data_IF_591983181730
#
_entry.id   IF_591983181730
#
_cell.length_a   1.000
_cell.length_b   1.000
_cell.length_c   1.000
_cell.angle_alpha   90.00
_cell.angle_beta   90.00
_cell.angle_gamma   90.00
#
_symmetry.space_group_name_H-M   'P 1'
#
loop_
_entity.id
_entity.type
_entity.pdbx_description
1 polymer ?
#
# COMPACT_ATOMS: atom_id res chain seq x y z
N UNK A 1 13.92 -1.55 -0.08
CA UNK A 1 13.34 -0.75 -1.58
C UNK A 1 11.99 -0.10 -1.68
N UNK A 2 10.96 -1.59 -1.59
CA UNK A 2 9.43 -0.72 -0.62
C UNK A 2 9.47 0.26 -0.13
N UNK A 3 9.80 -0.36 1.72
CA UNK A 3 9.66 1.13 2.39
C UNK A 3 10.46 2.37 1.82
N UNK A 4 11.04 2.54 0.98
CA UNK A 4 11.57 3.76 0.21
C UNK A 4 11.20 3.99 -0.49
N UNK A 5 10.72 3.40 -1.63
CA UNK A 5 9.35 3.76 -2.48
C UNK A 5 8.73 4.33 -1.56
N UNK A 6 7.33 4.55 -0.29
CA UNK A 6 6.68 4.86 0.07
C UNK A 6 7.15 6.43 0.91
N UNK A 7 8.32 6.07 1.41
CA UNK A 7 8.86 7.27 1.81
C UNK A 7 9.00 8.40 0.89
N UNK A 8 9.77 8.00 -0.25
CA UNK A 8 9.97 9.00 -1.25
C UNK A 8 8.29 9.51 -1.84
N UNK A 9 7.46 8.50 -1.79
CA UNK A 9 5.83 9.25 -2.27
C UNK A 9 5.85 10.50 -1.04
N UNK A 10 5.55 9.89 0.46
CA UNK A 10 5.44 11.05 1.26
C UNK A 10 6.22 12.24 1.23
N UNK A 11 7.59 12.18 0.63
CA UNK A 11 8.61 13.61 0.68
C UNK A 11 7.58 14.20 -0.68
N UNK A 12 7.88 13.64 -1.96
CA UNK A 12 7.44 14.08 -2.92
C UNK A 12 5.79 15.04 -2.90
N UNK A 13 4.87 13.61 -2.36
CA UNK A 13 3.72 15.12 -2.44
C UNK A 13 3.40 15.80 -0.72
N UNK A 14 4.19 15.69 -0.40
CA UNK A 14 4.89 16.71 1.00
C UNK A 14 3.86 16.26 2.13
N UNK A 15 3.04 14.62 2.29
CA UNK A 15 2.64 14.03 2.69
C UNK A 15 3.38 13.11 4.11
N UNK A 16 2.67 13.53 5.54
CA UNK A 16 3.49 12.73 6.79
C UNK A 16 3.45 11.06 6.63
N UNK A 17 2.21 10.64 5.99
CA UNK A 17 2.38 8.90 6.07
C UNK A 17 1.62 8.33 4.38
N UNK A 18 1.43 7.32 4.33
CA UNK A 18 1.62 6.65 2.77
C UNK A 18 -0.52 6.67 3.23
N UNK A 19 -0.52 5.83 4.23
CA UNK A 19 -2.23 5.47 4.36
C UNK A 19 -2.60 6.14 5.44
N UNK A 20 -2.53 7.76 5.61
CA UNK A 20 -3.46 8.11 6.39
C UNK A 20 -2.85 8.31 7.59
N UNK A 21 -3.71 9.04 8.27
CA UNK A 21 -4.15 9.28 10.07
C UNK A 21 -4.69 7.57 10.60
N UNK A 22 -3.78 6.77 10.88
CA UNK A 22 -4.02 5.33 11.30
C UNK A 22 -3.69 5.05 12.56
N UNK A 23 -2.91 5.93 13.41
CA UNK A 23 -2.65 5.89 14.90
C UNK A 23 -3.78 6.56 15.33
N UNK A 24 -3.29 6.01 16.94
CA UNK A 24 -4.35 6.21 18.27
C UNK A 24 -4.34 7.73 18.34
N UNK A 25 -3.03 8.64 18.02
CA UNK A 25 -2.85 9.31 18.42
C UNK A 25 -3.34 10.44 16.96
N UNK A 26 -3.29 9.55 16.07
CA UNK A 26 -4.26 10.30 15.11
C UNK A 26 -5.46 10.87 15.09
N UNK A 27 -5.79 9.68 15.99
CA UNK A 27 -7.54 10.15 15.99
C UNK A 27 -7.56 11.42 17.55
N UNK A 28 -6.37 12.10 17.66
CA UNK A 28 -6.36 13.08 18.83
C UNK A 28 -6.25 14.32 17.67
N UNK A 29 -5.85 14.21 16.49
CA UNK A 29 -5.26 15.14 16.05
C UNK A 29 -6.68 15.07 14.83
N UNK A 30 -6.91 16.68 14.17
CA UNK A 30 -7.65 16.64 13.22
C UNK A 30 -7.19 16.86 12.50
N UNK A 31 -6.09 15.88 11.48
CA UNK A 31 -5.34 15.50 10.41
C UNK A 31 -6.35 14.80 9.74
N UNK A 32 -6.73 15.62 8.56
CA UNK A 32 -7.27 14.94 7.42
C UNK A 32 -6.79 15.16 6.17
N UNK A 33 -5.88 14.13 5.57
CA UNK A 33 -5.55 13.62 4.27
C UNK A 33 -6.50 12.94 3.66
N UNK A 34 -6.87 13.72 2.83
CA UNK A 34 -7.42 13.53 1.58
C UNK A 34 -6.54 12.36 0.33
N UNK A 35 -5.61 12.58 0.10
CA UNK A 35 -4.83 11.85 -0.92
C UNK A 35 -4.01 10.38 0.01
N UNK A 36 -4.20 9.61 -0.46
CA UNK A 36 -3.58 8.09 -0.13
C UNK A 36 -2.51 7.60 -1.28
N UNK A 37 -1.42 6.58 -0.42
CA UNK A 37 -0.58 6.20 -1.93
C UNK A 37 -2.02 5.63 -2.41
N UNK A 38 -1.62 4.82 -3.63
CA UNK A 38 -1.02 5.55 -4.60
C UNK A 38 -1.40 7.01 -5.19
N UNK A 39 -1.86 7.40 -4.90
CA UNK A 39 -2.26 8.80 -5.61
C UNK A 39 -1.52 9.98 -5.80
N UNK A 40 -0.81 10.43 -7.01
CA UNK A 40 0.62 11.18 -7.52
C UNK A 40 -0.57 12.89 -7.63
N UNK A 41 -0.07 14.32 -7.02
CA UNK A 41 -0.52 15.54 -7.30
C UNK A 41 0.62 16.37 -7.37
N UNK A 42 1.34 16.02 -6.70
CA UNK A 42 2.93 16.76 -6.79
C UNK A 42 4.16 16.11 -7.67
N UNK A 43 4.22 14.55 -7.61
CA UNK A 43 5.42 14.03 -7.70
C UNK A 43 5.67 13.97 -9.66
N UNK A 44 6.49 14.75 -9.85
CA UNK A 44 7.06 14.55 -11.14
C UNK A 44 7.14 13.30 -11.99
N UNK A 45 6.98 13.06 -13.22
CA UNK A 45 6.12 11.80 -13.87
C UNK A 45 7.75 11.06 -13.49
N UNK A 46 9.11 10.99 -13.24
CA UNK A 46 10.30 10.63 -13.29
C UNK A 46 10.40 10.05 -12.01
N UNK A 47 9.84 10.62 -11.14
CA UNK A 47 9.35 10.35 -10.23
C UNK A 47 8.17 9.40 -9.19
N UNK A 48 7.13 9.91 -9.82
CA UNK A 48 6.32 8.41 -10.21
C UNK A 48 6.47 7.33 -10.49
N UNK A 49 7.06 7.24 -11.50
CA UNK A 49 8.04 5.83 -12.25
C UNK A 49 9.03 5.66 -11.50
N UNK A 50 9.64 5.83 -10.77
CA UNK A 50 10.67 5.29 -9.65
C UNK A 50 10.44 5.06 -8.17
N UNK A 51 8.85 5.64 -8.03
CA UNK A 51 8.24 5.20 -6.68
C UNK A 51 7.76 3.84 -6.99
N UNK A 52 6.53 3.83 -8.35
CA UNK A 52 6.66 2.80 -8.58
C UNK A 52 7.01 1.41 -9.04
N UNK A 53 7.99 2.19 -9.30
CA UNK A 53 8.88 0.62 -9.40
C UNK A 53 9.79 -0.08 -7.88
N UNK A 54 10.00 1.00 -7.14
CA UNK A 54 10.00 0.65 -5.80
C UNK A 54 9.33 -0.01 -5.18
N UNK A 55 7.62 0.34 -5.03
CA UNK A 55 6.83 -0.22 -4.82
C UNK A 55 5.99 -1.52 -5.46
N UNK A 56 6.55 -2.05 -6.36
CA UNK A 56 5.97 -3.27 -7.35
C UNK A 56 5.79 -4.25 -6.57
N UNK A 57 4.44 -4.56 -6.42
CA UNK A 57 3.67 -5.73 -5.89
C UNK A 57 2.48 -4.85 -4.64
N UNK A 58 3.05 -3.32 -4.35
CA UNK A 58 2.19 -3.18 -2.98
C UNK A 58 0.47 -3.56 -3.48
N UNK A 59 -0.19 -3.64 -3.04
CA UNK A 59 -1.77 -4.43 -2.89
C UNK A 59 -2.04 -3.03 -3.30
N UNK A 60 -2.30 -1.76 -3.17
CA UNK A 60 -2.51 -0.31 -3.87
C UNK A 60 -2.61 -0.17 -5.18
N UNK A 61 -1.45 -0.46 -5.79
CA UNK A 61 -1.54 -0.74 -7.10
C UNK A 61 -2.92 -1.49 -7.66
N UNK A 62 -3.11 -2.51 -7.06
CA UNK A 62 -4.19 -3.16 -7.35
C UNK A 62 -5.64 -3.02 -6.93
N UNK A 63 -6.56 -2.96 -7.48
CA UNK A 63 -8.18 -3.01 -7.05
C UNK A 63 -8.01 -3.45 -5.47
N UNK A 64 -7.15 -3.39 -4.88
CA UNK A 64 -7.33 -3.90 -3.31
C UNK A 64 -6.78 -3.11 -2.43
N UNK A 65 -8.11 -2.40 -2.33
CA UNK A 65 -8.14 -1.43 -1.39
C UNK A 65 -8.12 -1.85 0.39
N UNK A 66 -8.20 -1.28 1.34
CA UNK A 66 -8.23 -1.38 2.37
C UNK A 66 -9.50 -2.09 2.68
N UNK A 67 -10.34 -2.97 3.86
CA UNK A 67 -11.55 -3.33 4.15
C UNK A 67 -12.40 -1.73 4.40
N UNK A 68 -11.60 -1.09 5.36
CA UNK A 68 -12.20 0.33 5.66
C UNK A 68 -11.45 1.11 6.15
N UNK A 69 -11.95 2.63 5.99
CA UNK A 69 -10.87 4.18 5.98
C UNK A 69 -11.76 4.96 6.75
N UNK A 70 -10.99 6.02 7.00
CA UNK A 70 -11.06 6.63 8.09
C UNK A 70 -11.44 8.05 7.11
N UNK A 71 -12.74 7.98 7.87
CA UNK A 71 -13.94 9.70 7.62
C UNK A 71 -14.13 10.71 8.47
N UNK A 72 -12.70 11.47 8.61
CA UNK A 72 -13.30 12.32 10.02
C UNK A 72 -12.87 11.69 11.27
N UNK A 73 -13.84 11.56 12.08
CA UNK A 73 -13.60 11.09 13.45
C UNK A 73 -14.08 9.73 13.61
N UNK A 74 -14.56 9.23 12.34
CA UNK A 74 -15.21 7.51 11.89
C UNK A 74 -14.10 6.86 10.94
N UNK A 75 -14.69 5.31 11.41
CA UNK A 75 -14.06 4.60 10.61
C UNK A 75 -15.14 3.80 9.84
N UNK A 76 -15.14 3.93 8.06
CA UNK A 76 -16.26 3.47 7.38
C UNK A 76 -15.41 2.97 6.32
N UNK A 77 -16.70 1.55 5.90
CA UNK A 77 -16.47 0.56 4.91
C UNK A 77 -15.70 1.48 3.27
N UNK A 78 -14.68 1.54 2.66
CA UNK A 78 -14.40 1.87 1.96
C UNK A 78 -15.45 1.78 0.44
N UNK A 79 -15.30 2.79 -0.17
CA UNK A 79 -16.14 3.48 -0.40
C UNK A 79 -17.47 4.25 -0.27
N UNK A 80 -17.31 4.29 0.99
CA UNK A 80 -18.70 4.48 1.82
C UNK A 80 -18.53 6.14 2.55
N UNK A 81 -17.78 6.83 1.90
CA UNK A 81 -16.98 7.65 2.41
C UNK A 81 -18.33 9.34 2.70
N UNK A 82 -18.64 9.92 3.58
CA UNK A 82 -20.06 10.70 3.43
C UNK A 82 -21.51 10.16 3.53
N UNK A 83 -21.00 8.69 3.95
CA UNK A 83 -22.51 7.52 4.00
C UNK A 83 -22.90 7.40 5.79
N UNK A 84 -23.75 8.01 5.88
CA UNK A 84 -24.23 7.15 7.48
C UNK A 84 -24.02 5.51 7.38
N UNK A 85 -23.12 5.00 8.01
CA UNK A 85 -22.93 3.38 7.91
C UNK A 85 -22.66 3.00 9.58
N UNK A 86 -23.48 1.74 9.76
CA UNK A 86 -23.61 1.20 11.19
C UNK A 86 -22.19 0.72 11.54
N UNK A 87 -22.00 0.33 12.89
CA UNK A 87 -20.80 0.10 13.53
C UNK A 87 -20.49 -1.28 13.12
N UNK A 88 -22.10 -2.57 12.92
CA UNK A 88 -22.21 -3.68 12.49
C UNK A 88 -21.17 -3.36 11.07
N UNK A 89 -21.74 -2.94 9.91
CA UNK A 89 -21.14 -3.14 8.63
C UNK A 89 -19.83 -2.62 8.69
N UNK A 90 -18.86 -1.55 9.25
CA UNK A 90 -17.96 -1.58 9.06
C UNK A 90 -16.96 -2.37 9.77
N UNK A 91 -17.49 -2.96 10.75
CA UNK A 91 -17.55 -4.44 11.38
C UNK A 91 -17.31 -6.18 10.58
N UNK A 92 -18.20 -5.95 9.79
CA UNK A 92 -18.00 -7.02 8.50
C UNK A 92 -17.78 -6.95 7.04
N UNK A 93 -17.38 -5.48 7.20
CA UNK A 93 -16.55 -5.08 5.98
C UNK A 93 -14.81 -5.47 6.20
N UNK A 94 -14.65 -4.65 7.21
CA UNK A 94 -13.05 -4.92 7.91
C UNK A 94 -13.13 -6.39 8.10
N UNK A 95 -13.74 -7.18 8.58
CA UNK A 95 -13.73 -8.59 8.69
C UNK A 95 -13.61 -9.37 7.50
N UNK A 96 -14.56 -9.10 6.77
CA UNK A 96 -14.25 -9.84 5.23
C UNK A 96 -13.12 -9.38 4.73
N UNK A 97 -12.34 -8.41 4.46
CA UNK A 97 -11.23 -7.77 4.37
C UNK A 97 -10.14 -8.46 4.85
N UNK A 98 -9.86 -8.85 6.32
CA UNK A 98 -8.56 -9.39 7.17
C UNK A 98 -9.02 -11.20 6.82
N UNK A 99 -10.17 -11.48 6.58
CA UNK A 99 -10.21 -12.99 6.30
C UNK A 99 -8.86 -13.21 4.64
N UNK A 100 -9.42 -12.56 4.08
CA UNK A 100 -8.77 -12.44 2.75
C UNK A 100 -7.19 -12.02 2.72
N UNK A 101 -7.39 -11.84 3.23
CA UNK A 101 -5.38 -11.20 3.68
C UNK A 101 -4.93 -12.36 4.31
N UNK A 102 -6.14 -12.92 5.35
CA UNK A 102 -4.80 -13.57 6.14
C UNK A 102 -4.90 -15.05 5.33
N UNK A 103 -5.95 -15.49 4.78
CA UNK A 103 -5.83 -16.84 3.51
C UNK A 103 -4.64 -16.30 2.52
N UNK A 104 -4.49 -15.07 2.46
CA UNK A 104 -3.18 -14.89 1.03
C UNK A 104 -1.79 -15.39 1.73
N UNK A 105 -1.89 -14.59 3.06
CA UNK A 105 -1.03 -15.15 3.76
C UNK A 105 -0.44 -16.19 4.07
N UNK A 106 -1.38 -16.69 4.28
CA UNK A 106 -1.68 -18.15 4.30
C UNK A 106 -1.02 -18.81 3.53
N UNK A 107 -1.62 -19.25 2.17
CA UNK A 107 -0.52 -19.55 1.20
C UNK A 107 0.39 -19.05 0.42
N UNK A 108 1.03 -17.60 1.10
CA UNK A 108 2.03 -17.42 0.93
C UNK A 108 3.59 -18.04 1.66
N UNK A 109 2.81 -17.94 2.69
CA UNK A 109 3.96 -18.75 4.22
C UNK A 109 3.68 -20.68 4.09
N UNK A 110 2.69 -21.08 3.32
CA UNK A 110 2.54 -22.72 3.11
C UNK A 110 3.52 -22.64 1.96
N UNK A 111 3.75 -21.93 0.44
CA UNK A 111 4.65 -21.85 -0.29
C UNK A 111 6.07 -21.54 -0.20
N UNK A 112 6.40 -20.73 0.67
CA UNK A 112 7.54 -20.68 1.10
C UNK A 112 7.97 -22.03 1.99
N UNK A 113 7.35 -22.22 2.92
CA UNK A 113 7.80 -23.69 3.95
C UNK A 113 7.82 -24.83 3.01
N UNK A 114 7.03 -25.19 1.74
CA UNK A 114 6.95 -26.22 1.02
C UNK A 114 7.73 -26.11 -0.20
N UNK A 115 8.72 -24.70 -0.72
CA UNK A 115 9.34 -24.62 -1.53
C UNK A 115 10.78 -25.52 -1.93
N UNK A 116 11.23 -26.18 -0.68
CA UNK A 116 11.84 -27.37 -0.77
C UNK A 116 11.92 -28.43 -1.55
N UNK A 117 10.51 -28.88 -1.80
CA UNK A 117 9.64 -29.71 -2.49
C UNK A 117 8.99 -29.06 -3.61
N UNK A 118 9.29 -29.39 -5.22
CA UNK A 118 8.87 -29.41 -5.96
C UNK A 118 7.02 -28.44 -6.32
N UNK A 119 6.68 -28.51 -5.79
CA UNK A 119 5.22 -27.74 -5.88
C UNK A 119 5.41 -26.59 -7.02
N UNK A 120 3.86 -26.57 -7.96
CA UNK A 120 3.32 -25.52 -8.13
C UNK A 120 3.40 -24.52 -7.66
N UNK A 121 3.88 -23.29 -8.03
CA UNK A 121 3.98 -22.23 -7.49
C UNK A 121 2.27 -21.40 -7.79
N UNK A 122 1.95 -20.86 -6.98
CA UNK A 122 0.56 -19.88 -7.10
C UNK A 122 0.93 -18.72 -7.85
N UNK A 123 0.15 -18.74 -8.34
CA UNK A 123 -0.01 -17.43 -9.53
C UNK A 123 -0.41 -16.25 -8.97
N UNK A 124 -0.45 -15.66 -7.95
CA UNK A 124 0.09 -14.43 -7.03
C UNK A 124 1.04 -14.46 -6.45
N UNK A 125 1.54 -15.74 -5.62
CA UNK A 125 3.25 -15.82 -5.60
C UNK A 125 3.85 -15.44 -6.46
N UNK A 126 4.12 -16.33 -7.55
CA UNK A 126 4.65 -16.07 -8.54
C UNK A 126 5.10 -14.95 -9.31
N UNK A 127 3.56 -13.85 -9.17
CA UNK A 127 3.48 -12.27 -9.35
C UNK A 127 4.48 -11.48 -8.70
N UNK A 128 4.08 -12.25 -7.06
CA UNK A 128 4.31 -10.66 -6.33
C UNK A 128 6.23 -11.40 -6.14
N UNK A 129 7.00 -12.37 -6.69
CA UNK A 129 8.48 -12.62 -6.85
C UNK A 129 8.66 -11.62 -8.12
N UNK A 130 8.27 -11.65 -9.44
CA UNK A 130 8.44 -10.64 -10.18
C UNK A 130 8.31 -9.78 -9.67
N UNK A 131 7.40 -8.93 -9.47
CA UNK A 131 7.62 -7.36 -8.89
C UNK A 131 8.47 -7.13 -7.66
N UNK A 132 8.66 -8.15 -7.14
CA UNK A 132 10.13 -8.10 -5.95
C UNK A 132 10.76 -7.70 -6.85
N UNK A 133 11.62 -8.58 -7.98
CA UNK A 133 12.67 -8.97 -8.74
C UNK A 133 13.07 -7.05 -9.53
N UNK A 134 11.34 -6.83 -9.87
CA UNK A 134 11.58 -5.40 -10.54
C UNK A 134 11.83 -4.43 -10.04
N UNK A 135 11.89 -4.65 -8.41
CA UNK A 135 11.98 -3.44 -7.88
C UNK A 135 13.50 -2.92 -7.84
N UNK A 136 14.18 -1.13 -8.28
CA UNK A 136 15.82 -0.79 -8.53
C UNK A 136 16.55 -1.64 -7.32
N UNK A 137 17.44 -1.68 -7.40
CA UNK A 137 18.56 -1.12 -6.61
C UNK A 137 18.64 0.24 -5.57
N UNK A 138 19.82 0.36 -4.43
CA UNK A 138 19.53 1.11 -3.99
C UNK A 138 20.03 2.66 -5.12
N UNK A 139 20.96 1.94 -5.60
CA UNK A 139 22.19 2.76 -6.44
C UNK A 139 21.65 3.26 -7.67
N UNK A 140 20.58 2.79 -8.54
CA UNK A 140 19.75 3.25 -9.72
C UNK A 140 18.30 4.24 -8.99
N UNK A 141 17.89 3.94 -7.37
CA UNK A 141 17.76 5.04 -6.87
C UNK A 141 18.07 6.14 -7.25
N UNK A 142 18.97 6.43 -6.49
CA UNK A 142 20.43 7.55 -6.02
C UNK A 142 21.12 7.99 -7.09
N UNK A 143 21.07 7.23 -8.25
CA UNK A 143 21.36 7.70 -9.78
C UNK A 143 19.93 8.51 -10.19
N UNK A 144 19.18 7.91 -10.43
CA UNK A 144 17.55 8.77 -11.02
C UNK A 144 17.08 10.07 -10.24
N UNK A 145 17.51 10.03 -8.68
CA UNK A 145 17.32 11.04 -7.56
C UNK A 145 18.57 12.09 -8.10
N UNK A 146 19.89 12.04 -8.32
CA UNK A 146 20.98 13.13 -8.81
C UNK A 146 20.60 13.52 -10.04
N UNK A 147 19.81 12.87 -10.65
CA UNK A 147 19.99 13.15 -11.98
C UNK A 147 18.57 14.25 -12.14
N UNK A 148 17.87 14.59 -10.72
CA UNK A 148 16.98 15.21 -10.69
C UNK A 148 17.62 16.83 -10.66
N UNK A 149 18.42 17.77 -11.14
CA UNK A 149 18.83 19.27 -10.84
C UNK A 149 17.54 19.92 -10.32
N UNK A 150 17.55 20.26 -8.93
CA UNK A 150 16.36 21.35 -8.90
C UNK A 150 16.69 22.75 -8.51
#
# INVERSE_FOLDING_TARGET
>A
MYALGKVLWCIFEGLPSPDGAQSVESFLEDFKQDQQFPEFRLSPPVIQQLIRRCTAGAPEWGKRHPGVIRDGDQIVPWGKRDCAVTATETQEAATRWWREELSLAEIYVRHEYVRGEHGRVPEHVAQLERDIQERPSLEEVMETLSALQF
#
